data_IF_959141640927
#
_entry.id   IF_959141640927
#
_cell.length_a   1.000
_cell.length_b   1.000
_cell.length_c   1.000
_cell.angle_alpha   90.00
_cell.angle_beta   90.00
_cell.angle_gamma   90.00
#
_symmetry.space_group_name_H-M   'P 1'
#
loop_
_entity.id
_entity.type
_entity.pdbx_description
1 polymer ?
#
# COMPACT_ATOMS: atom_id res chain seq x y z
N UNK A 1 21.04 10.32 -19.63
CA UNK A 1 19.59 9.73 -19.85
C UNK A 1 18.88 9.84 -18.31
N UNK A 2 18.05 10.35 -18.34
CA UNK A 2 17.54 10.17 -16.97
C UNK A 2 16.71 9.01 -16.66
N UNK A 3 16.96 7.73 -15.88
CA UNK A 3 16.61 7.16 -15.65
C UNK A 3 15.02 7.11 -14.51
N UNK A 4 14.09 6.72 -14.72
CA UNK A 4 12.95 6.87 -13.88
C UNK A 4 12.95 5.89 -12.70
N UNK A 5 13.27 5.97 -11.59
CA UNK A 5 13.32 4.63 -11.03
C UNK A 5 12.41 5.16 -9.39
N UNK A 6 11.60 3.94 -9.20
CA UNK A 6 11.59 4.35 -7.72
C UNK A 6 12.40 3.06 -6.89
N UNK A 7 13.21 3.13 -6.01
CA UNK A 7 13.98 2.36 -4.96
C UNK A 7 12.91 1.76 -4.41
N UNK A 8 12.00 2.05 -3.81
CA UNK A 8 10.94 1.67 -2.74
C UNK A 8 9.79 0.37 -3.13
N UNK A 9 10.30 0.17 -4.60
CA UNK A 9 9.04 -0.29 -5.40
C UNK A 9 10.46 -1.25 -6.22
N UNK A 10 11.36 -0.82 -6.61
CA UNK A 10 12.22 -1.12 -7.33
C UNK A 10 11.84 -1.79 -9.23
N UNK A 11 11.39 -0.67 -9.51
CA UNK A 11 10.90 -0.17 -10.67
C UNK A 11 11.56 0.52 -11.37
N UNK A 12 11.69 0.23 -12.69
CA UNK A 12 11.99 1.50 -13.78
C UNK A 12 11.07 2.05 -14.87
N UNK A 13 10.62 3.32 -15.01
CA UNK A 13 10.02 3.84 -15.86
C UNK A 13 10.57 4.77 -17.02
N UNK A 14 9.94 4.37 -18.17
CA UNK A 14 10.87 5.58 -19.62
C UNK A 14 10.57 6.33 -19.33
N UNK A 15 9.48 6.95 -18.93
CA UNK A 15 9.24 8.56 -18.86
C UNK A 15 9.13 8.94 -17.47
N UNK A 16 8.99 10.36 -17.26
CA UNK A 16 8.93 11.19 -16.07
C UNK A 16 6.99 10.83 -15.46
N UNK A 17 6.59 10.83 -16.31
CA UNK A 17 4.98 11.07 -16.02
C UNK A 17 4.61 9.23 -15.18
N UNK A 18 5.42 8.24 -15.65
CA UNK A 18 5.42 6.64 -15.37
C UNK A 18 5.45 6.99 -13.90
N UNK A 19 6.36 7.49 -13.90
CA UNK A 19 6.90 7.65 -11.95
C UNK A 19 6.13 8.71 -11.18
N UNK A 20 5.26 9.63 -11.85
CA UNK A 20 4.71 10.65 -11.33
C UNK A 20 3.51 10.01 -10.84
N UNK A 21 2.83 9.49 -11.92
CA UNK A 21 1.36 8.40 -11.91
C UNK A 21 2.01 7.25 -10.61
N UNK A 22 3.03 6.74 -10.79
CA UNK A 22 3.32 5.17 -9.87
C UNK A 22 3.31 6.14 -7.98
N UNK A 23 3.93 7.23 -8.20
CA UNK A 23 4.16 7.88 -6.67
C UNK A 23 2.65 8.19 -6.15
N UNK A 24 1.58 8.36 -6.75
CA UNK A 24 -0.11 8.36 -6.22
C UNK A 24 -0.57 6.81 -6.48
N UNK A 25 0.07 5.97 -6.92
CA UNK A 25 -0.70 4.36 -6.97
C UNK A 25 -0.73 4.43 -5.35
N UNK A 26 -1.63 2.84 -5.47
CA UNK A 26 -2.16 2.64 -3.90
C UNK A 26 -1.20 1.24 -4.16
N UNK A 27 -0.25 0.85 -4.59
CA UNK A 27 1.45 -0.03 -4.42
C UNK A 27 2.20 0.62 -4.25
N UNK A 28 2.49 2.03 -4.13
CA UNK A 28 3.65 2.82 -3.94
C UNK A 28 3.75 2.80 -2.38
N UNK A 29 2.14 3.08 -1.76
CA UNK A 29 1.79 3.07 -0.46
C UNK A 29 1.91 2.36 -0.25
N UNK A 30 1.29 1.31 -0.48
CA UNK A 30 1.10 -0.07 -0.13
C UNK A 30 3.01 -0.67 0.33
N UNK A 31 3.67 -0.23 -0.45
CA UNK A 31 4.73 -0.54 -0.02
C UNK A 31 5.84 0.26 0.56
N UNK A 32 5.81 1.58 0.38
CA UNK A 32 6.01 2.35 1.44
C UNK A 32 5.53 2.31 3.07
N UNK A 33 4.18 1.42 3.00
CA UNK A 33 4.00 1.19 4.28
C UNK A 33 4.75 0.27 4.96
N UNK A 34 4.98 -0.87 4.23
CA UNK A 34 5.51 -1.86 4.52
C UNK A 34 6.84 -1.48 4.75
N UNK A 35 8.09 -1.02 4.24
CA UNK A 35 9.52 -0.23 4.69
C UNK A 35 9.30 0.94 5.93
N UNK A 36 8.24 1.23 6.03
CA UNK A 36 8.21 2.12 7.71
C UNK A 36 7.84 0.62 8.52
N UNK A 37 7.46 -0.39 8.09
CA UNK A 37 7.26 -1.63 8.90
C UNK A 37 8.28 -2.46 9.15
N UNK A 38 9.60 -1.74 8.41
CA UNK A 38 10.45 -2.77 8.18
C UNK A 38 10.53 -4.45 7.44
N UNK A 39 9.09 -4.30 6.47
CA UNK A 39 8.80 -5.53 5.78
C UNK A 39 9.53 -5.56 4.42
N UNK A 40 9.73 -6.22 3.45
CA UNK A 40 10.14 -6.00 2.17
C UNK A 40 8.93 -5.85 1.10
N UNK A 41 9.42 -5.22 0.21
CA UNK A 41 8.35 -4.56 -0.69
C UNK A 41 8.03 -5.75 -1.61
N UNK A 42 6.64 -5.99 -1.84
CA UNK A 42 5.86 -6.54 -3.08
C UNK A 42 6.25 -5.95 -4.12
N UNK A 43 6.40 -7.03 -5.22
CA UNK A 43 5.99 -6.81 -6.45
C UNK A 43 4.55 -6.55 -6.77
N UNK A 44 4.55 -5.90 -8.05
CA UNK A 44 3.12 -5.45 -8.72
C UNK A 44 2.19 -6.91 -9.03
N UNK A 45 3.10 -8.07 -8.85
CA UNK A 45 2.03 -9.10 -9.42
C UNK A 45 1.10 -9.40 -7.95
N UNK A 46 2.14 -9.75 -6.74
CA UNK A 46 1.74 -10.29 -5.60
C UNK A 46 0.87 -9.03 -5.48
N UNK A 47 1.16 -7.99 -5.15
CA UNK A 47 0.26 -6.95 -4.83
C UNK A 47 -1.23 -7.29 -5.40
N UNK A 48 -1.34 -7.20 -6.50
CA UNK A 48 -2.28 -7.62 -7.50
C UNK A 48 -3.59 -8.79 -7.32
N UNK A 49 -2.90 -9.93 -6.92
CA UNK A 49 -2.97 -10.96 -6.03
C UNK A 49 -3.95 -10.89 -4.88
N UNK A 50 -3.24 -10.06 -4.18
CA UNK A 50 -3.92 -9.73 -2.72
C UNK A 50 -5.18 -9.11 -2.96
N UNK A 51 -5.05 -7.85 -3.73
CA UNK A 51 -6.05 -6.94 -3.06
C UNK A 51 -7.26 -7.41 -4.05
N UNK A 52 -6.87 -8.58 -5.13
CA UNK A 52 -8.44 -9.61 -5.93
C UNK A 52 -8.64 -10.37 -5.05
N UNK A 53 -8.05 -10.88 -3.67
CA UNK A 53 -8.38 -12.00 -2.45
C UNK A 53 -9.20 -11.37 -2.26
N UNK A 54 -8.84 -10.29 -1.38
CA UNK A 54 -9.05 -9.02 -0.40
C UNK A 54 -10.93 -8.56 -0.96
N UNK A 55 -10.73 -8.26 -2.27
CA UNK A 55 -12.09 -8.17 -3.33
C UNK A 55 -13.38 -8.85 -3.00
N UNK A 56 -12.72 -10.54 -3.26
CA UNK A 56 -13.83 -11.25 -3.11
C UNK A 56 -13.93 -11.87 -1.73
N UNK A 57 -13.06 -11.67 -0.63
CA UNK A 57 -13.81 -11.57 1.14
C UNK A 57 -14.60 -10.47 1.50
N UNK A 58 -14.24 -9.39 1.18
CA UNK A 58 -15.21 -8.54 0.90
C UNK A 58 -16.62 -8.47 0.79
N UNK A 59 -16.54 -8.90 -0.43
CA UNK A 59 -18.03 -9.39 -1.06
C UNK A 59 -18.45 -10.51 -0.44
N UNK A 60 -17.85 -11.29 0.32
CA UNK A 60 -18.35 -12.67 1.57
C UNK A 60 -18.68 -11.93 3.01
N UNK A 61 -17.98 -10.70 3.18
CA UNK A 61 -18.41 -9.78 4.45
C UNK A 61 -19.06 -8.65 4.78
N UNK A 62 -19.98 -8.59 3.63
CA UNK A 62 -21.03 -7.52 3.40
C UNK A 62 -22.29 -7.42 5.08
N UNK A 63 -21.80 -7.98 5.85
CA UNK A 63 -22.77 -8.33 7.17
C UNK A 63 -22.03 -7.66 8.51
N UNK A 64 -21.01 -7.66 8.23
CA UNK A 64 -20.16 -7.47 9.33
C UNK A 64 -19.52 -5.92 9.92
N UNK A 65 -20.56 -4.65 9.03
CA UNK A 65 -19.76 -3.23 9.93
C UNK A 65 -20.67 -2.86 11.25
N UNK A 66 -20.32 -3.65 12.72
CA UNK A 66 -20.86 -2.92 13.75
C UNK A 66 -19.73 -1.82 13.60
N UNK A 67 -19.63 -0.44 14.06
CA UNK A 67 -19.33 1.12 13.72
C UNK A 67 -18.38 0.93 14.92
N UNK A 68 -17.10 0.83 14.24
CA UNK A 68 -16.34 1.95 15.31
C UNK A 68 -15.31 2.80 13.98
N UNK A 69 -16.08 4.02 13.87
CA UNK A 69 -15.47 4.99 13.36
C UNK A 69 -14.22 5.58 14.21
N UNK A 70 -12.83 6.05 13.02
CA UNK A 70 -12.29 6.84 13.87
C UNK A 70 -11.07 6.06 15.27
N UNK A 71 -10.27 5.78 14.39
CA UNK A 71 -8.53 6.67 14.78
C UNK A 71 -8.00 5.60 15.55
N UNK A 72 -6.99 4.33 15.41
CA UNK A 72 -5.95 4.06 16.18
C UNK A 72 -4.59 4.12 16.22
N UNK A 73 -4.14 5.60 15.69
CA UNK A 73 -3.04 6.13 15.91
C UNK A 73 -3.10 7.07 16.73
N UNK A 74 -1.99 7.01 17.96
CA UNK A 74 -2.28 7.68 18.99
C UNK A 74 -3.61 7.34 20.16
N UNK A 75 -2.74 6.10 21.06
CA UNK A 75 -3.40 5.96 22.21
C UNK A 75 -2.52 5.18 22.85
N UNK A 76 -1.12 4.52 22.44
CA UNK A 76 -0.28 3.43 23.09
C UNK A 76 0.80 4.76 24.16
N UNK A 77 0.49 5.97 24.71
CA UNK A 77 1.16 6.83 24.84
C UNK A 77 0.82 7.97 26.08
N UNK A 78 -0.37 7.07 26.97
CA UNK A 78 -0.52 7.73 28.65
C UNK A 78 -0.97 5.96 29.10
N UNK A 79 -0.10 5.63 30.10
CA UNK A 79 0.22 4.66 30.98
C UNK A 79 1.96 5.24 31.13
N UNK A 80 2.27 6.14 31.59
CA UNK A 80 3.17 6.81 32.96
C UNK A 80 2.63 8.27 33.20
#
# INVERSE_FOLDING_TARGET
MASFTCLTCHVAFAEADGQRDHFRSDWHRYNLMRKVAELPPVSRETYNERVGQQQQQQQQQAGKVCGFFYCAYLSFKILK
#
